data_IF_055794130215
#
_entry.id   IF_055794130215
#
_cell.length_a   1.000
_cell.length_b   1.000
_cell.length_c   1.000
_cell.angle_alpha   90.00
_cell.angle_beta   90.00
_cell.angle_gamma   90.00
#
_symmetry.space_group_name_H-M   'P 1'
#
loop_
_entity.id
_entity.type
_entity.pdbx_description
1 polymer ?
#
# COMPACT_ATOMS: atom_id res chain seq x y z
N UNK A 1 22.84 43.69 -48.54
CA UNK A 1 22.60 42.75 -49.06
C UNK A 1 23.25 41.43 -48.39
N UNK A 2 22.12 41.23 -47.04
CA UNK A 2 21.65 40.21 -47.17
C UNK A 2 22.59 38.75 -47.60
N UNK A 3 22.69 37.55 -46.72
CA UNK A 3 22.09 36.74 -46.06
C UNK A 3 22.57 36.39 -44.82
N UNK A 4 22.30 36.24 -43.18
CA UNK A 4 22.66 35.50 -42.33
C UNK A 4 22.14 33.88 -42.53
N UNK A 5 23.01 32.86 -42.52
CA UNK A 5 22.54 31.58 -42.58
C UNK A 5 22.23 30.94 -41.63
N UNK A 6 21.24 30.72 -40.73
CA UNK A 6 20.90 30.10 -39.16
C UNK A 6 20.64 28.44 -39.70
N UNK A 7 21.85 28.03 -39.37
CA UNK A 7 21.51 26.36 -39.09
C UNK A 7 20.92 26.09 -38.15
N UNK A 8 19.50 25.69 -38.18
CA UNK A 8 18.55 25.15 -36.89
C UNK A 8 18.95 23.67 -36.50
N UNK A 9 19.77 23.80 -35.37
CA UNK A 9 19.78 22.34 -34.51
C UNK A 9 18.63 21.97 -34.04
N UNK A 10 17.99 21.34 -34.52
CA UNK A 10 16.83 19.97 -33.56
C UNK A 10 17.14 19.76 -32.58
N UNK A 11 17.59 19.68 -31.35
CA UNK A 11 17.48 18.99 -30.57
C UNK A 11 16.66 18.54 -30.26
N UNK A 12 16.54 17.09 -31.09
CA UNK A 12 15.37 16.16 -30.54
C UNK A 12 15.79 15.58 -28.66
N UNK A 13 15.39 16.45 -28.09
CA UNK A 13 15.16 15.64 -26.50
C UNK A 13 13.93 14.82 -26.08
N UNK A 14 14.46 13.64 -26.47
CA UNK A 14 13.71 12.66 -26.20
C UNK A 14 13.51 12.58 -24.52
N UNK A 15 12.53 12.73 -24.37
CA UNK A 15 11.70 12.54 -22.85
C UNK A 15 12.47 10.95 -22.25
N UNK A 16 13.80 10.81 -21.91
CA UNK A 16 14.08 9.89 -20.75
C UNK A 16 13.04 9.88 -19.39
N UNK A 17 11.87 8.44 -20.20
CA UNK A 17 11.66 8.28 -19.02
C UNK A 17 11.78 7.55 -18.13
N UNK A 18 11.76 8.50 -16.74
CA UNK A 18 12.54 8.11 -15.29
C UNK A 18 11.10 6.88 -15.39
N UNK A 19 11.61 5.99 -14.80
CA UNK A 19 11.65 4.52 -14.37
C UNK A 19 11.27 4.94 -12.95
N UNK A 20 10.07 5.41 -12.62
CA UNK A 20 9.86 5.60 -11.06
C UNK A 20 9.47 4.44 -10.50
N UNK A 21 10.46 3.45 -10.15
CA UNK A 21 10.47 2.16 -9.28
C UNK A 21 9.13 2.45 -8.90
N UNK A 22 7.51 2.22 -8.92
CA UNK A 22 6.42 1.84 -8.31
C UNK A 22 6.38 1.12 -7.04
N UNK A 23 7.16 -0.34 -7.52
CA UNK A 23 7.17 -0.79 -6.25
C UNK A 23 8.04 -0.39 -4.94
N UNK A 24 8.94 0.63 -5.67
CA UNK A 24 9.31 1.02 -4.08
C UNK A 24 8.28 2.19 -3.59
N UNK A 25 7.81 2.69 -4.57
CA UNK A 25 6.88 3.92 -3.90
C UNK A 25 6.11 3.20 -3.25
N UNK A 26 5.11 2.46 -3.70
CA UNK A 26 3.79 1.07 -3.30
C UNK A 26 4.51 0.32 -2.41
N UNK A 27 5.95 0.17 -2.00
CA UNK A 27 6.88 -0.32 -0.75
C UNK A 27 6.90 0.82 0.18
N UNK A 28 7.34 1.85 -0.02
CA UNK A 28 6.92 3.17 0.97
C UNK A 28 6.18 3.58 1.75
N UNK A 29 4.72 3.64 1.35
CA UNK A 29 3.50 3.69 1.10
C UNK A 29 3.26 2.30 2.36
N UNK A 30 3.43 1.22 1.65
CA UNK A 30 3.24 0.05 2.72
C UNK A 30 4.03 -0.21 3.57
N UNK A 31 5.10 0.19 3.79
CA UNK A 31 6.12 -0.12 4.89
C UNK A 31 6.15 1.11 6.07
N UNK A 32 5.23 2.09 6.06
CA UNK A 32 4.97 3.51 6.23
C UNK A 32 3.95 2.88 7.12
N UNK A 33 2.70 2.32 6.22
CA UNK A 33 1.70 1.78 6.63
C UNK A 33 2.08 0.91 8.10
N UNK A 34 2.74 -0.41 7.82
CA UNK A 34 3.20 -1.36 9.18
C UNK A 34 4.09 -1.30 9.79
N UNK A 35 4.43 0.17 9.74
CA UNK A 35 5.15 0.69 10.88
C UNK A 35 4.48 1.13 12.15
N UNK A 36 3.11 1.36 12.13
CA UNK A 36 1.82 1.72 13.15
C UNK A 36 2.40 0.84 14.49
N UNK A 37 3.02 -0.61 14.34
CA UNK A 37 3.05 -1.63 15.93
C UNK A 37 3.94 -1.56 16.27
N UNK A 38 4.91 -0.44 16.12
CA UNK A 38 6.23 -0.32 17.41
C UNK A 38 6.28 0.40 17.93
N UNK A 39 5.55 1.47 18.85
CA UNK A 39 5.51 2.34 19.99
C UNK A 39 4.98 1.90 21.17
N UNK A 40 6.09 1.18 21.67
CA UNK A 40 5.51 1.31 22.95
C UNK A 40 5.86 2.80 24.17
N UNK A 41 4.32 2.78 24.27
CA UNK A 41 3.87 4.48 25.42
C UNK A 41 3.35 3.15 26.11
N UNK A 42 3.61 3.20 27.52
CA UNK A 42 2.59 2.80 28.52
C UNK A 42 1.59 3.65 28.81
N UNK A 43 0.80 3.53 28.91
CA UNK A 43 -0.57 4.37 29.66
C UNK A 43 -1.32 2.97 30.00
N UNK A 44 -1.72 2.86 31.18
CA UNK A 44 -2.78 2.51 32.21
C UNK A 44 -3.95 3.06 31.91
N UNK A 45 -4.89 2.28 31.34
CA UNK A 45 -6.36 2.34 31.77
C UNK A 45 -7.17 1.10 31.28
N UNK A 46 -7.25 0.55 32.67
CA UNK A 46 -8.27 -0.44 33.10
C UNK A 46 -9.92 0.02 32.10
N UNK A 47 -9.87 -0.29 30.73
CA UNK A 47 -11.63 -0.01 30.52
C UNK A 47 -11.68 -1.68 29.85
N UNK A 48 -12.66 -2.60 30.27
CA UNK A 48 -12.88 -4.07 29.74
C UNK A 48 -13.48 -3.25 28.29
N UNK A 49 -12.45 -3.31 27.52
CA UNK A 49 -12.68 -3.25 26.19
C UNK A 49 -12.77 -4.73 25.65
N UNK A 50 -13.90 -5.45 24.84
CA UNK A 50 -13.57 -6.90 23.98
C UNK A 50 -12.29 -6.54 24.03
N UNK A 51 -11.52 -7.47 23.00
CA UNK A 51 -9.78 -7.45 23.24
C UNK A 51 -9.89 -7.60 21.62
N UNK A 52 -9.57 -6.66 20.88
CA UNK A 52 -9.86 -6.71 19.22
C UNK A 52 -9.25 -8.28 18.77
N UNK A 53 -9.51 -8.47 17.76
CA UNK A 53 -9.00 -10.04 17.52
C UNK A 53 -7.69 -9.69 16.82
N UNK A 54 -7.24 -8.96 16.43
CA UNK A 54 -5.56 -8.62 16.11
C UNK A 54 -4.84 -8.54 17.39
N UNK A 55 -4.93 -7.93 18.76
CA UNK A 55 -4.25 -8.05 19.86
C UNK A 55 -4.07 -9.67 20.20
N UNK A 56 -5.33 -10.33 19.96
CA UNK A 56 -5.14 -12.37 20.33
C UNK A 56 -4.36 -12.81 19.16
N UNK A 57 -4.44 -12.85 17.98
CA UNK A 57 -3.42 -13.43 16.88
C UNK A 57 -1.80 -12.97 17.02
N UNK A 58 -1.59 -11.55 17.60
CA UNK A 58 -0.21 -11.45 18.11
C UNK A 58 0.00 -11.54 19.54
N UNK A 59 -1.04 -12.41 19.64
CA UNK A 59 -1.04 -12.24 21.57
C UNK A 59 -0.52 -13.91 21.70
N UNK A 60 -0.75 -14.47 20.45
CA UNK A 60 -0.61 -15.89 20.52
C UNK A 60 0.69 -16.40 19.84
N UNK A 61 1.24 -15.15 19.16
CA UNK A 61 2.73 -15.94 18.29
C UNK A 61 3.59 -14.92 18.94
N UNK A 62 4.96 -15.90 19.51
CA UNK A 62 5.79 -15.62 19.81
C UNK A 62 6.86 -14.61 18.84
N UNK A 63 7.60 -13.40 19.19
CA UNK A 63 8.54 -12.29 18.45
C UNK A 63 8.93 -13.10 17.16
N UNK A 64 9.50 -13.94 17.46
CA UNK A 64 10.52 -15.09 16.06
C UNK A 64 8.87 -15.36 15.09
N UNK A 65 7.90 -16.19 15.56
CA UNK A 65 6.68 -16.48 14.92
C UNK A 65 6.36 -15.15 13.79
N UNK A 66 6.15 -14.06 14.61
CA UNK A 66 5.55 -12.61 14.09
C UNK A 66 6.95 -12.35 12.53
N UNK A 67 7.97 -12.18 13.22
CA UNK A 67 9.03 -11.68 12.25
C UNK A 67 9.25 -13.23 10.78
N UNK A 68 9.07 -14.03 11.40
CA UNK A 68 8.61 -15.20 10.09
C UNK A 68 7.58 -14.77 9.09
N UNK A 69 6.11 -14.84 9.73
CA UNK A 69 4.89 -14.28 9.66
C UNK A 69 5.00 -13.08 8.21
N UNK A 70 6.14 -11.89 8.84
CA UNK A 70 6.10 -11.03 8.45
C UNK A 70 6.88 -10.88 7.30
N UNK A 71 7.75 -11.81 7.10
CA UNK A 71 8.56 -12.19 6.23
C UNK A 71 8.15 -12.45 4.79
N UNK A 72 7.63 -13.58 5.30
CA UNK A 72 6.51 -14.34 4.32
C UNK A 72 5.28 -13.62 3.60
N UNK A 73 4.67 -12.74 4.23
CA UNK A 73 3.89 -11.59 3.57
C UNK A 73 4.76 -10.57 3.07
N UNK A 74 5.99 -9.92 3.33
CA UNK A 74 6.30 -8.92 2.54
C UNK A 74 6.92 -9.65 1.28
N UNK A 75 7.67 -10.97 1.51
CA UNK A 75 8.40 -11.23 0.79
C UNK A 75 7.39 -11.89 -0.62
N UNK A 76 5.77 -12.31 -0.72
CA UNK A 76 5.00 -12.27 -1.48
C UNK A 76 4.56 -11.49 -1.99
N UNK A 77 4.22 -9.97 -1.15
CA UNK A 77 4.05 -8.55 -1.63
C UNK A 77 4.58 -8.28 -2.19
N UNK A 78 5.73 -8.35 -2.10
CA UNK A 78 7.06 -7.56 -3.39
C UNK A 78 7.38 -8.22 -4.78
N UNK A 79 6.86 -9.68 -4.29
CA UNK A 79 7.16 -10.56 -5.95
C UNK A 79 6.01 -11.61 -5.90
N UNK A 80 5.32 -11.67 -6.29
CA UNK A 80 4.22 -12.82 -6.48
C UNK A 80 5.30 -14.04 -6.81
N UNK A 81 6.11 -14.35 -7.70
CA UNK A 81 7.06 -15.42 -8.05
C UNK A 81 7.84 -16.23 -6.36
N UNK A 82 7.58 -14.91 -5.75
CA UNK A 82 7.79 -15.60 -4.36
C UNK A 82 6.69 -16.77 -3.67
N UNK A 83 5.29 -16.61 -4.19
CA UNK A 83 3.99 -18.08 -3.43
C UNK A 83 4.64 -18.76 -4.49
N UNK A 84 5.40 -19.74 -3.84
CA UNK A 84 5.84 -21.16 -4.44
C UNK A 84 5.05 -21.77 -3.72
N UNK A 85 4.83 -23.16 -3.98
CA UNK A 85 4.28 -24.01 -2.82
C UNK A 85 4.90 -24.25 -1.45
N UNK A 86 6.31 -24.07 -1.50
CA UNK A 86 7.08 -24.04 -0.45
C UNK A 86 6.73 -22.88 0.60
N UNK A 87 6.67 -21.84 -0.01
CA UNK A 87 5.79 -20.15 0.83
C UNK A 87 5.08 -20.35 1.48
N UNK A 88 3.62 -21.40 0.59
CA UNK A 88 2.69 -21.26 0.42
C UNK A 88 2.55 -22.01 2.28
N UNK A 89 3.16 -23.66 1.89
CA UNK A 89 3.00 -24.46 3.02
C UNK A 89 3.76 -23.77 4.54
N UNK A 90 4.84 -22.87 4.16
CA UNK A 90 5.55 -22.66 5.28
C UNK A 90 4.42 -21.63 6.13
N UNK A 91 3.53 -20.88 5.44
CA UNK A 91 2.40 -19.64 5.54
C UNK A 91 1.33 -20.89 6.61
N UNK A 92 1.06 -21.72 5.89
CA UNK A 92 -0.16 -22.13 6.51
C UNK A 92 0.18 -23.78 7.82
N UNK A 93 1.29 -23.74 7.76
CA UNK A 93 2.11 -24.54 9.27
C UNK A 93 2.54 -23.71 10.40
N UNK A 94 2.91 -22.59 10.07
CA UNK A 94 2.64 -21.23 10.83
C UNK A 94 1.17 -21.06 11.38
N UNK A 95 0.33 -20.94 10.70
CA UNK A 95 -0.89 -20.33 10.85
C UNK A 95 -1.72 -21.97 12.07
N UNK A 96 -1.43 -22.92 11.59
CA UNK A 96 -1.37 -24.27 12.15
C UNK A 96 -0.32 -24.43 13.74
N UNK A 97 0.20 -24.17 13.60
CA UNK A 97 1.27 -24.25 15.14
C UNK A 97 0.79 -23.31 16.31
N UNK A 98 0.24 -22.13 15.66
CA UNK A 98 -0.30 -20.66 16.21
C UNK A 98 -1.77 -20.94 17.14
N UNK A 99 -2.39 -22.19 16.30
CA UNK A 99 -4.03 -22.28 16.11
C UNK A 99 -4.68 -21.47 15.96
N UNK A 100 -4.45 -20.53 15.21
CA UNK A 100 -5.48 -19.57 14.89
C UNK A 100 -6.56 -19.96 14.26
N UNK A 101 -7.63 -18.96 14.93
CA UNK A 101 -8.85 -19.32 14.13
C UNK A 101 -9.51 -19.13 12.99
N UNK A 102 -10.14 -19.21 12.27
CA UNK A 102 -10.56 -18.63 10.99
C UNK A 102 -10.85 -17.29 11.23
N UNK A 103 -11.66 -16.90 12.40
CA UNK A 103 -12.06 -15.46 12.54
C UNK A 103 -10.92 -14.19 12.28
N UNK A 104 -9.79 -15.13 13.50
CA UNK A 104 -8.17 -14.21 13.35
C UNK A 104 -7.90 -14.24 12.14
N UNK A 105 -7.74 -15.48 10.86
CA UNK A 105 -7.23 -15.65 9.84
C UNK A 105 -7.88 -14.52 8.96
N UNK A 106 -9.31 -14.37 9.06
CA UNK A 106 -10.15 -13.76 8.36
C UNK A 106 -9.62 -12.05 8.37
N UNK A 107 -10.32 -12.05 10.05
CA UNK A 107 -9.22 -10.43 10.20
C UNK A 107 -7.94 -10.00 9.74
N UNK A 108 -6.73 -11.18 10.33
CA UNK A 108 -5.93 -10.60 9.52
C UNK A 108 -5.48 -10.80 7.90
N UNK A 109 -6.43 -11.56 7.66
CA UNK A 109 -6.40 -11.30 5.57
C UNK A 109 -7.02 -9.89 5.56
N UNK A 110 -7.93 -9.60 6.28
CA UNK A 110 -9.11 -8.38 6.04
C UNK A 110 -7.59 -6.76 6.41
N UNK A 111 -6.76 -7.51 7.27
CA UNK A 111 -5.93 -6.39 7.63
C UNK A 111 -4.53 -6.39 7.24
N UNK A 112 -4.40 -7.22 6.42
CA UNK A 112 -3.47 -7.23 5.24
C UNK A 112 -3.75 -6.96 3.58
N UNK A 113 -4.39 -7.43 3.74
CA UNK A 113 -5.52 -7.25 2.32
C UNK A 113 -6.49 -5.83 2.38
N UNK A 114 -6.68 -5.40 3.26
CA UNK A 114 -7.93 -4.36 3.24
C UNK A 114 -6.96 -3.23 3.10
N UNK A 115 -6.35 -2.75 4.68
CA UNK A 115 -5.71 -1.30 4.29
C UNK A 115 -4.81 -1.04 3.70
N UNK A 116 -4.07 -2.13 2.87
CA UNK A 116 -2.64 -2.24 1.58
C UNK A 116 -3.18 -1.79 0.88
N UNK A 117 -4.34 -2.96 0.48
CA UNK A 117 -4.68 -3.29 -0.84
C UNK A 117 -5.80 -2.70 -1.80
N UNK A 118 -7.19 -3.04 -0.35
CA UNK A 118 -8.11 -2.35 -0.70
C UNK A 118 -8.49 -0.51 -0.89
N UNK A 119 -7.37 -0.45 0.39
CA UNK A 119 -7.59 1.30 0.32
C UNK A 119 -6.53 2.02 -0.96
N UNK A 120 -5.22 1.05 -1.19
CA UNK A 120 -4.38 1.79 -2.20
C UNK A 120 -5.23 1.20 -3.67
N UNK A 121 -6.60 0.08 -3.96
CA UNK A 121 -7.44 0.36 -5.13
C UNK A 121 -7.87 1.57 -5.25
N UNK A 122 -8.65 2.37 -3.95
CA UNK A 122 -9.40 3.27 -3.90
C UNK A 122 -8.71 4.60 -3.94
N UNK A 123 -7.41 4.48 -3.70
CA UNK A 123 -6.71 5.66 -3.90
C UNK A 123 -6.63 5.99 -5.69
N UNK A 124 -6.29 4.72 -6.12
CA UNK A 124 -5.28 4.95 -7.08
C UNK A 124 -6.80 5.11 -8.23
N UNK A 125 -8.14 4.72 -7.59
CA UNK A 125 -9.24 5.10 -8.82
C UNK A 125 -9.42 6.00 -8.65
N UNK A 126 -9.66 6.95 -7.27
CA UNK A 126 -10.02 7.87 -7.35
C UNK A 126 -8.67 9.50 -7.50
N UNK A 127 -7.37 8.77 -8.02
CA UNK A 127 -6.48 9.29 -8.88
C UNK A 127 -6.34 9.39 -10.24
N UNK A 128 -6.57 8.10 -10.91
CA UNK A 128 -7.60 8.43 -12.06
C UNK A 128 -8.27 9.95 -12.54
N UNK A 129 -9.75 9.65 -11.53
CA UNK A 129 -10.05 10.62 -11.88
C UNK A 129 -10.26 12.28 -11.66
N UNK A 130 -9.32 12.66 -10.41
CA UNK A 130 -8.69 13.26 -10.29
C UNK A 130 -7.40 14.11 -11.52
N UNK A 131 -7.04 13.18 -12.23
CA UNK A 131 -6.06 14.08 -12.93
C UNK A 131 -6.77 13.70 -13.70
N UNK A 132 -7.80 13.29 -14.58
CA UNK A 132 -8.85 13.12 -15.62
C UNK A 132 -9.82 14.67 -15.70
N UNK A 133 -10.31 14.84 -14.47
CA UNK A 133 -11.07 15.86 -14.31
C UNK A 133 -10.13 17.10 -13.85
N UNK A 134 -8.96 17.15 -13.89
CA UNK A 134 -7.83 18.28 -12.68
C UNK A 134 -8.55 19.03 -11.67
N UNK A 135 -9.11 18.20 -10.99
CA UNK A 135 -9.97 18.38 -9.26
C UNK A 135 -9.77 17.64 -8.71
N UNK A 136 -9.12 17.72 -7.66
CA UNK A 136 -8.88 16.60 -6.02
C UNK A 136 -10.67 15.99 -5.84
N UNK A 137 -9.97 14.78 -6.39
CA UNK A 137 -11.61 13.77 -5.69
C UNK A 137 -11.18 12.27 -4.95
N UNK A 138 -12.48 12.25 -4.41
CA UNK A 138 -12.84 11.48 -2.95
C UNK A 138 -13.53 10.60 -2.99
N UNK A 139 -13.82 9.43 -3.56
CA UNK A 139 -14.87 8.48 -3.35
C UNK A 139 -15.50 7.77 -2.20
N UNK A 140 -16.88 7.48 -1.93
CA UNK A 140 -17.88 7.59 -0.95
C UNK A 140 -16.90 5.83 -0.28
N UNK A 141 -16.36 5.47 -1.13
CA UNK A 141 -16.12 4.11 -1.07
C UNK A 141 -14.25 4.32 -0.62
N UNK A 142 -13.88 5.31 -0.68
CA UNK A 142 -12.44 5.57 0.08
C UNK A 142 -13.02 6.35 1.18
N UNK A 143 -13.70 7.10 1.46
CA UNK A 143 -14.15 7.42 3.05
C UNK A 143 -14.64 6.98 3.83
N UNK A 144 -15.42 6.33 3.26
CA UNK A 144 -15.95 4.94 4.29
C UNK A 144 -14.82 3.49 4.79
N UNK A 145 -14.30 3.66 4.04
CA UNK A 145 -12.80 2.47 4.36
C UNK A 145 -11.89 3.36 4.76
N UNK A 146 -11.32 4.75 5.09
CA UNK A 146 -11.14 5.66 5.80
C UNK A 146 -11.11 5.51 7.15
N UNK A 147 -12.54 5.48 7.78
CA UNK A 147 -12.91 5.73 8.93
C UNK A 147 -13.14 3.78 9.10
N UNK A 148 -13.35 2.84 8.42
CA UNK A 148 -13.03 1.54 9.13
C UNK A 148 -11.28 1.11 9.67
N UNK A 149 -10.46 1.55 8.76
CA UNK A 149 -9.20 2.05 9.20
C UNK A 149 -8.99 2.48 10.27
N UNK A 150 -9.46 4.13 10.59
CA UNK A 150 -9.57 4.27 11.64
C UNK A 150 -9.75 3.78 13.15
N UNK A 151 -10.88 3.10 12.77
CA UNK A 151 -11.82 2.25 13.99
C UNK A 151 -10.68 1.42 14.28
N UNK A 152 -9.52 0.60 13.45
CA UNK A 152 -8.53 -0.35 13.61
C UNK A 152 -7.55 -0.12 14.09
N UNK A 153 -7.47 1.20 14.08
CA UNK A 153 -6.27 2.07 14.63
C UNK A 153 -5.15 2.31 13.28
N UNK A 154 -5.39 1.18 12.01
CA UNK A 154 -4.45 1.23 11.11
C UNK A 154 -4.21 2.43 10.29
N UNK A 155 -4.60 3.41 10.43
CA UNK A 155 -4.21 4.71 9.84
C UNK A 155 -4.46 5.78 10.80
N UNK A 156 -4.16 7.07 10.70
CA UNK A 156 -4.21 8.45 11.69
C UNK A 156 -5.12 9.28 10.39
N UNK A 157 -5.53 10.61 11.14
CA UNK A 157 -5.81 11.37 10.66
C UNK A 157 -4.87 12.49 9.68
N UNK A 158 -3.73 12.65 10.38
CA UNK A 158 -2.61 12.96 9.84
C UNK A 158 -2.27 12.27 8.54
N UNK A 159 -2.03 11.13 8.08
CA UNK A 159 -1.95 10.08 7.49
C UNK A 159 -3.02 10.17 5.97
N UNK A 160 -4.43 10.05 6.62
CA UNK A 160 -4.99 10.57 5.95
C UNK A 160 -5.42 11.76 5.05
N UNK A 161 -4.73 12.71 5.55
CA UNK A 161 -4.42 14.41 5.30
C UNK A 161 -3.27 14.62 4.60
N UNK A 162 -2.23 13.40 4.71
CA UNK A 162 -1.22 13.34 3.71
C UNK A 162 -1.50 13.08 2.44
N UNK A 163 -2.55 11.89 2.16
CA UNK A 163 -3.18 11.21 0.96
C UNK A 163 -4.13 11.95 0.31
N UNK A 164 -4.95 13.21 1.41
CA UNK A 164 -5.34 14.22 0.33
C UNK A 164 -5.14 15.50 -0.37
N UNK A 165 -3.62 15.69 0.19
CA UNK A 165 -2.87 16.49 -0.32
C UNK A 165 -1.76 15.55 -1.61
N UNK A 166 -1.36 14.74 -1.68
CA UNK A 166 -1.28 14.04 -2.80
C UNK A 166 -2.32 13.81 -3.86
N UNK A 167 -3.76 13.34 -3.50
CA UNK A 167 -4.57 13.55 -4.53
C UNK A 167 -4.66 15.48 -5.32
N UNK A 168 -4.41 16.37 -4.26
CA UNK A 168 -4.54 17.63 -4.85
C UNK A 168 -3.28 17.94 -5.76
N UNK A 169 -2.19 17.59 -5.05
CA UNK A 169 -1.15 16.95 -6.75
C UNK A 169 -1.08 16.56 -7.74
N UNK A 170 -1.31 15.40 -7.56
CA UNK A 170 -1.87 14.73 -8.86
C UNK A 170 -3.12 15.23 -9.79
N UNK A 171 -3.66 15.82 -9.11
CA UNK A 171 -5.01 16.85 -10.23
C UNK A 171 -4.82 18.11 -10.61
N UNK A 172 -3.84 18.13 -10.04
CA UNK A 172 -2.92 19.52 -10.31
C UNK A 172 -1.49 19.23 -10.94
N UNK A 173 -1.13 18.05 -11.62
CA UNK A 173 -0.13 18.06 -12.18
C UNK A 173 1.13 18.20 -11.61
N UNK A 174 1.38 18.17 -10.16
CA UNK A 174 2.24 19.16 -9.27
C UNK A 174 3.40 17.60 -9.54
N UNK A 175 4.70 18.37 -9.23
CA UNK A 175 5.50 16.96 -8.61
C UNK A 175 5.13 16.24 -7.23
N UNK A 176 5.52 15.10 -7.22
CA UNK A 176 5.42 14.35 -5.92
C UNK A 176 6.53 14.08 -5.70
N UNK A 177 7.08 14.65 -4.05
CA UNK A 177 8.41 14.33 -3.76
C UNK A 177 8.30 12.89 -2.98
N UNK A 178 10.22 11.60 -3.39
CA UNK A 178 9.99 10.50 -2.62
C UNK A 178 11.38 10.32 -2.88
N UNK A 179 11.85 11.01 -0.98
CA UNK A 179 13.19 11.40 -0.97
C UNK A 179 13.97 12.34 -1.78
N UNK A 180 15.00 11.48 -2.57
CA UNK A 180 15.83 13.16 -2.88
C UNK A 180 15.20 13.24 -4.84
N UNK A 181 14.08 12.00 -5.42
CA UNK A 181 12.98 11.82 -6.48
C UNK A 181 12.28 12.38 -6.39
N UNK A 182 11.72 13.35 -7.41
CA UNK A 182 10.51 14.14 -7.66
C UNK A 182 9.95 13.62 -9.15
N UNK A 183 8.76 13.59 -9.06
CA UNK A 183 7.71 13.48 -10.39
C UNK A 183 6.53 13.79 -10.66
N UNK A 184 6.02 13.80 -11.73
CA UNK A 184 4.59 13.82 -11.65
C UNK A 184 4.29 12.89 -12.28
N UNK A 185 3.12 12.87 -11.41
CA UNK A 185 2.55 11.53 -11.68
C UNK A 185 1.55 11.40 -13.41
N UNK A 186 1.73 10.38 -13.89
CA UNK A 186 0.84 10.66 -15.24
C UNK A 186 0.30 9.23 -14.92
N UNK A 187 -1.08 9.36 -16.44
CA UNK A 187 -1.99 8.05 -15.71
C UNK A 187 -1.64 6.75 -16.03
N UNK A 188 -0.33 6.78 -17.22
CA UNK A 188 0.36 5.09 -17.45
C UNK A 188 0.76 5.07 -16.25
N UNK A 189 1.62 5.51 -15.07
CA UNK A 189 1.87 5.48 -13.79
C UNK A 189 0.94 4.92 -12.20
N UNK A 190 -0.63 5.69 -12.77
CA UNK A 190 -0.99 5.63 -11.77
C UNK A 190 -1.67 3.92 -12.28
N UNK A 191 -2.40 3.74 -14.05
CA UNK A 191 -2.61 2.30 -14.37
C UNK A 191 -1.48 1.24 -13.96
N UNK A 192 -0.25 1.19 -14.02
CA UNK A 192 0.83 0.37 -13.75
C UNK A 192 0.48 0.59 -12.08
N UNK A 193 0.30 1.55 -11.52
CA UNK A 193 0.09 0.83 -9.72
C UNK A 193 -1.28 0.25 -9.35
N UNK A 194 -2.69 0.47 -9.96
CA UNK A 194 -3.47 0.03 -9.56
C UNK A 194 -3.03 -1.92 -10.47
N UNK A 195 -2.92 -2.01 -11.78
CA UNK A 195 -2.54 -3.21 -11.98
C UNK A 195 -1.64 -4.01 -10.64
N UNK A 196 -0.75 -3.33 -10.27
CA UNK A 196 -0.01 -3.71 -8.95
C UNK A 196 -0.74 -4.45 -7.72
N UNK A 197 -1.51 -3.03 -7.65
CA UNK A 197 -2.62 -3.67 -6.40
C UNK A 197 -3.46 -4.40 -6.56
N UNK A 198 -3.93 -4.66 -7.89
CA UNK A 198 -4.90 -6.37 -8.23
C UNK A 198 -4.08 -7.48 -8.05
N UNK A 199 -3.06 -7.69 -8.30
CA UNK A 199 -1.89 -8.62 -8.51
C UNK A 199 -1.34 -8.94 -6.88
N UNK A 200 -1.08 -7.67 -5.74
CA UNK A 200 -1.30 -7.94 -4.60
C UNK A 200 -2.29 -9.05 -4.15
N UNK A 201 -3.51 -8.12 -4.74
CA UNK A 201 -4.92 -8.77 -3.77
C UNK A 201 -5.03 -10.35 -4.14
N UNK A 202 -4.63 -10.38 -5.32
CA UNK A 202 -4.41 -11.70 -6.27
C UNK A 202 -3.72 -12.92 -5.26
N UNK A 203 -2.36 -12.32 -4.93
CA UNK A 203 -1.49 -12.96 -4.27
C UNK A 203 -1.68 -13.35 -2.73
N UNK A 204 -2.74 -12.19 -2.04
CA UNK A 204 -2.83 -12.57 -0.99
C UNK A 204 -3.79 -13.42 -0.79
N UNK A 205 -5.32 -13.18 -1.18
CA UNK A 205 -6.13 -14.39 -1.88
C UNK A 205 -5.63 -15.70 -1.67
N UNK A 206 -4.79 -16.19 -2.76
CA UNK A 206 -3.88 -17.30 -2.70
C UNK A 206 -3.15 -17.58 -1.64
N UNK A 207 -2.37 -16.46 -1.05
CA UNK A 207 -1.62 -17.39 0.39
C UNK A 207 -2.81 -17.37 1.58
N UNK A 208 -3.73 -17.13 1.78
CA UNK A 208 -4.77 -17.41 2.42
C UNK A 208 -5.94 -18.36 2.01
N UNK A 209 -5.72 -18.89 1.13
CA UNK A 209 -6.44 -20.22 0.58
C UNK A 209 -5.74 -21.06 1.13
N UNK A 210 -6.41 -22.44 1.91
CA UNK A 210 -5.81 -23.28 2.17
C UNK A 210 -5.58 -24.41 1.54
N UNK A 211 -4.10 -24.98 0.97
CA UNK A 211 -3.85 -25.97 -0.12
C UNK A 211 -4.78 -27.52 0.10
#
# INVERSE_FOLDING_TARGET
MHIIQRMYFHSIIRPMGVLINLTRLILSLLALLLLIGCDNTNADQTASIAEEPQTTLAKNMTAHQKDIFQEILARVLRNRNNLTPETHRQFWELVDEVGATEEELATMKDLLAGPIVIYMKYFFEDALISLDSGTPYKSDERERYEQHLKSLNAITDYRIEENNQLMEQIAYKQPIQQGKQSAVMDEAMIQQALVNVNFAMDTINQLFTRP
#
